data_IF_467857219276
#
_entry.id   IF_467857219276
#
_cell.length_a   1.000
_cell.length_b   1.000
_cell.length_c   1.000
_cell.angle_alpha   90.00
_cell.angle_beta   90.00
_cell.angle_gamma   90.00
#
_symmetry.space_group_name_H-M   'P 1'
#
loop_
_entity.id
_entity.type
_entity.pdbx_description
1 polymer ?
#
# COMPACT_ATOMS: atom_id res chain seq x y z
N UNK A 1 22.50 -14.98 4.63
CA UNK A 1 21.85 -14.34 5.65
C UNK A 1 20.42 -13.91 5.40
N UNK A 2 19.24 -14.52 5.38
CA UNK A 2 17.83 -13.73 5.15
C UNK A 2 17.79 -12.58 5.42
N UNK A 3 17.72 -11.32 4.74
CA UNK A 3 17.51 -10.01 5.31
C UNK A 3 15.90 -9.85 5.28
N UNK A 4 15.44 -9.38 6.87
CA UNK A 4 14.03 -9.54 6.99
C UNK A 4 14.23 -8.12 5.97
N UNK A 5 12.69 -8.40 5.26
CA UNK A 5 12.26 -7.28 4.09
C UNK A 5 11.02 -6.50 4.71
N UNK A 6 11.70 -5.46 5.23
CA UNK A 6 10.56 -4.30 6.00
C UNK A 6 9.69 -3.60 4.72
N UNK A 7 8.66 -3.84 4.48
CA UNK A 7 7.63 -3.38 3.47
C UNK A 7 6.53 -2.53 4.29
N UNK A 8 5.64 -1.82 3.30
CA UNK A 8 4.73 -0.92 3.48
C UNK A 8 3.03 -2.26 2.80
N UNK A 9 2.66 -2.40 3.30
CA UNK A 9 1.29 -2.70 3.51
C UNK A 9 0.01 -1.71 3.67
N UNK A 10 -0.67 -1.94 2.28
CA UNK A 10 -2.28 -0.99 2.77
C UNK A 10 -3.52 -2.02 3.36
N UNK A 11 -3.55 -1.02 4.34
CA UNK A 11 -4.42 -1.90 5.49
C UNK A 11 -5.64 -2.27 4.79
N UNK A 12 -6.09 -1.51 3.86
CA UNK A 12 -7.73 -1.96 3.14
C UNK A 12 -7.55 -2.55 1.51
N UNK A 13 -6.71 -2.50 0.98
CA UNK A 13 -6.47 -3.08 -0.36
C UNK A 13 -5.54 -4.46 -0.41
N UNK A 14 -4.73 -4.24 0.98
CA UNK A 14 -3.44 -5.20 0.81
C UNK A 14 -2.51 -5.28 -0.07
N UNK A 15 -1.99 -4.32 -0.77
CA UNK A 15 -1.45 -4.00 -1.61
C UNK A 15 0.14 -3.67 -0.83
N UNK A 16 1.16 -4.05 -1.28
CA UNK A 16 2.55 -4.09 -0.84
C UNK A 16 3.36 -2.51 -1.67
N UNK A 17 4.15 -1.85 -0.83
CA UNK A 17 4.97 -0.76 -1.39
C UNK A 17 6.26 -1.46 -1.74
N UNK A 18 6.48 -1.22 -3.06
CA UNK A 18 7.95 -1.39 -3.46
C UNK A 18 8.33 -0.37 -3.88
N UNK A 19 9.67 -0.48 -2.91
CA UNK A 19 10.02 0.70 -2.86
C UNK A 19 11.17 0.85 -3.44
N UNK A 20 12.21 -0.44 -4.18
CA UNK A 20 13.14 -0.89 -4.60
C UNK A 20 12.84 -0.72 -6.28
N UNK A 21 12.48 -0.79 -6.68
CA UNK A 21 11.97 -0.67 -8.37
C UNK A 21 12.14 0.55 -8.92
N UNK A 22 13.32 0.71 -9.40
CA UNK A 22 14.25 1.64 -10.08
C UNK A 22 13.42 2.02 -11.86
N UNK A 23 11.82 1.25 -11.59
CA UNK A 23 11.74 1.34 -12.92
C UNK A 23 9.98 1.90 -12.95
N UNK A 24 10.26 3.07 -13.09
CA UNK A 24 9.16 3.89 -13.10
C UNK A 24 8.07 4.28 -11.69
N UNK A 25 7.80 6.35 -11.56
CA UNK A 25 7.18 6.13 -10.61
C UNK A 25 5.64 6.12 -10.51
N UNK A 26 5.18 5.07 -11.05
CA UNK A 26 3.97 4.49 -11.14
C UNK A 26 3.34 3.44 -10.22
N UNK A 27 4.59 2.51 -10.16
CA UNK A 27 4.32 0.84 -9.76
C UNK A 27 4.59 1.12 -8.36
N UNK A 28 5.17 1.37 -7.87
CA UNK A 28 5.30 2.10 -6.38
C UNK A 28 4.21 0.36 -5.51
N UNK A 29 3.56 0.35 -5.46
CA UNK A 29 2.12 -0.88 -5.50
C UNK A 29 1.85 -1.93 -5.99
N UNK A 30 2.40 -3.51 -5.60
CA UNK A 30 1.96 -4.18 -6.40
C UNK A 30 1.22 -5.19 -5.44
N UNK A 31 0.71 -6.39 -5.75
CA UNK A 31 0.15 -7.61 -5.05
C UNK A 31 1.64 -8.02 -3.95
N UNK A 32 1.19 -8.68 -2.61
CA UNK A 32 1.85 -9.77 -1.88
C UNK A 32 2.89 -10.34 -3.06
N UNK A 33 2.00 -11.67 -3.92
CA UNK A 33 2.50 -12.46 -4.37
C UNK A 33 3.88 -11.67 -6.35
N UNK A 34 3.47 -10.87 -6.09
CA UNK A 34 4.21 -10.17 -7.12
C UNK A 34 5.81 -9.77 -6.84
N UNK A 35 5.46 -9.27 -4.78
CA UNK A 35 6.71 -8.64 -4.47
C UNK A 35 7.53 -9.84 -4.35
N UNK A 36 6.78 -10.89 -3.41
CA UNK A 36 7.34 -12.03 -2.93
C UNK A 36 8.62 -12.64 -4.32
N UNK A 37 7.72 -12.52 -5.61
CA UNK A 37 8.32 -13.07 -7.05
C UNK A 37 9.26 -12.36 -7.19
N UNK A 38 9.13 -11.25 -7.80
CA UNK A 38 10.56 -10.23 -8.19
C UNK A 38 11.58 -10.20 -7.25
N UNK A 39 11.27 -9.62 -5.62
CA UNK A 39 12.10 -9.82 -4.46
C UNK A 39 13.18 -11.30 -4.35
N UNK A 40 12.32 -12.43 -4.77
CA UNK A 40 12.57 -14.28 -4.79
C UNK A 40 12.88 -14.12 -3.31
N UNK A 41 11.97 -13.77 -2.39
CA UNK A 41 11.63 -13.47 -1.00
C UNK A 41 10.77 -14.95 -0.36
N UNK A 42 11.14 -14.86 0.63
CA UNK A 42 10.02 -15.80 1.24
C UNK A 42 8.98 -14.86 2.18
N UNK A 43 7.75 -15.36 2.51
CA UNK A 43 6.56 -14.36 3.17
C UNK A 43 6.71 -14.88 4.47
N UNK A 44 7.27 -15.23 4.88
CA UNK A 44 8.20 -15.37 6.48
C UNK A 44 8.90 -14.44 6.91
N UNK A 45 9.92 -14.01 5.67
CA UNK A 45 10.95 -13.09 5.85
C UNK A 45 10.72 -11.83 6.07
N UNK A 46 9.30 -11.29 5.11
CA UNK A 46 8.60 -9.84 5.09
C UNK A 46 8.07 -9.60 6.19
N UNK A 47 8.32 -8.60 6.63
CA UNK A 47 7.83 -7.56 7.73
C UNK A 47 6.80 -7.00 7.26
N UNK A 48 5.39 -6.57 7.54
CA UNK A 48 4.55 -5.82 7.23
C UNK A 48 4.29 -4.62 7.93
N UNK A 49 4.66 -3.32 7.34
CA UNK A 49 3.70 -2.56 8.41
C UNK A 49 2.69 -1.73 7.64
N UNK A 50 1.73 -1.45 8.48
CA UNK A 50 0.53 -1.20 7.80
C UNK A 50 0.31 0.42 7.27
N UNK A 51 -0.20 0.70 6.32
CA UNK A 51 -0.27 2.33 5.55
C UNK A 51 -2.02 2.34 5.00
N UNK A 52 -1.90 3.18 3.79
CA UNK A 52 -2.96 3.27 3.00
C UNK A 52 -1.94 3.90 1.66
N UNK A 53 -2.48 3.16 0.52
CA UNK A 53 -2.10 3.01 -0.58
C UNK A 53 -2.75 4.47 -0.94
N UNK A 54 -2.17 5.58 -2.13
CA UNK A 54 -2.98 6.26 -2.92
C UNK A 54 -3.96 6.44 -3.22
N UNK A 55 -4.63 5.22 -3.90
CA UNK A 55 -6.14 5.27 -4.37
C UNK A 55 -6.70 4.71 -3.26
N UNK A 56 -6.71 3.80 -2.22
CA UNK A 56 -7.27 4.26 -1.15
C UNK A 56 -7.42 5.45 0.05
N UNK A 57 -6.35 6.03 0.06
CA UNK A 57 -6.06 7.72 0.78
C UNK A 57 -7.27 8.36 -0.11
N UNK A 58 -6.90 8.75 -1.57
CA UNK A 58 -7.86 9.50 -1.93
C UNK A 58 -9.16 8.46 -2.00
N UNK A 59 -9.71 7.38 -1.98
CA UNK A 59 -10.64 6.65 -1.75
C UNK A 59 -11.54 7.62 -0.31
N UNK A 60 -10.59 7.61 0.44
CA UNK A 60 -10.95 8.12 1.93
C UNK A 60 -11.39 9.65 1.92
N UNK A 61 -10.29 10.30 1.45
CA UNK A 61 -10.53 11.73 0.97
C UNK A 61 -11.75 12.14 0.54
N UNK A 62 -12.33 11.23 -0.67
CA UNK A 62 -13.79 11.57 -0.85
C UNK A 62 -14.58 11.94 -0.38
N UNK A 63 -14.67 9.96 0.58
CA UNK A 63 -15.53 9.52 1.16
C UNK A 63 -16.30 11.01 2.47
N UNK A 64 -14.67 11.17 3.45
CA UNK A 64 -14.62 12.32 3.72
C UNK A 64 -15.30 13.64 3.37
N UNK A 65 -15.21 14.10 2.63
CA UNK A 65 -15.38 15.47 1.76
C UNK A 65 -17.05 14.99 1.33
N UNK A 66 -17.36 13.99 1.05
CA UNK A 66 -18.90 13.35 0.59
C UNK A 66 -19.81 13.95 2.42
N UNK A 67 -18.93 13.58 3.28
CA UNK A 67 -19.86 13.63 5.00
C UNK A 67 -19.63 15.21 5.54
N UNK A 68 -18.60 15.67 5.21
CA UNK A 68 -18.24 17.21 4.92
C UNK A 68 -20.20 18.14 4.78
N UNK A 69 -19.64 17.62 3.63
CA UNK A 69 -21.15 18.33 2.68
C UNK A 69 -22.85 18.09 3.10
N UNK A 70 -22.81 17.26 3.80
CA UNK A 70 -23.95 16.80 4.61
C UNK A 70 -24.32 17.60 6.13
N UNK A 71 -23.18 18.08 6.54
CA UNK A 71 -22.89 18.80 8.26
C UNK A 71 -22.77 20.29 7.32
N UNK A 72 -22.87 20.97 6.50
CA UNK A 72 -23.11 22.05 6.12
C UNK A 72 -24.96 22.33 5.73
N UNK A 73 -25.03 21.49 5.28
CA UNK A 73 -26.48 21.60 5.17
C UNK A 73 -27.75 21.78 6.30
N UNK A 74 -26.81 20.94 7.34
CA UNK A 74 -27.87 21.15 8.64
C UNK A 74 -27.80 22.85 9.46
#
# INVERSE_FOLDING_TARGET
>A
MAGLHFVFSCAVCRKIRDDHWDGANEQAWCSLVDFLRRHQTHAEDVILSECYCPDCTLSYDRLMRYGQAQLDFM
#
